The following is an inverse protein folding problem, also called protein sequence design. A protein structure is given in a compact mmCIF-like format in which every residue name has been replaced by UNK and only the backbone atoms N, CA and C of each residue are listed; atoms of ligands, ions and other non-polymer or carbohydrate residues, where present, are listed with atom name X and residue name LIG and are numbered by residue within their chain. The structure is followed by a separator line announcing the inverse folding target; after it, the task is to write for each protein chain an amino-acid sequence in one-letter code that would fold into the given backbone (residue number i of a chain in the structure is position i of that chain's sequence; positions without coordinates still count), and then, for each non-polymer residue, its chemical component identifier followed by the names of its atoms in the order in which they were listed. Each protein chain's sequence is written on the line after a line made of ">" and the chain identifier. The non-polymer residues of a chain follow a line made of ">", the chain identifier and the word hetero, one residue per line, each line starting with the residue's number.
data_IF_155619184242
#
_entry.id   IF_155619184242
#
_cell.length_a   1.000
_cell.length_b   1.000
_cell.length_c   1.000
_cell.angle_alpha   90.00
_cell.angle_beta   90.00
_cell.angle_gamma   90.00
#
_symmetry.space_group_name_H-M   'P 1'
#
loop_
_entity.id
_entity.type
_entity.pdbx_description
1 polymer ?
#
# COMPACT_ATOMS: atom_id res chain seq x y z
N UNK A 1 -26.10 -15.18 -50.58
CA UNK A 1 -26.19 -15.64 -48.97
C UNK A 1 -24.69 -16.41 -49.14
N UNK A 2 -23.69 -16.77 -48.71
CA UNK A 2 -22.91 -17.55 -48.53
C UNK A 2 -23.47 -18.65 -47.42
N UNK A 3 -23.57 -19.72 -47.21
CA UNK A 3 -24.30 -20.94 -45.91
C UNK A 3 -22.75 -20.97 -45.85
N UNK A 4 -21.74 -20.36 -44.74
CA UNK A 4 -21.34 -21.43 -44.11
C UNK A 4 -21.24 -22.41 -43.15
N UNK A 5 -20.96 -23.73 -43.93
CA UNK A 5 -21.10 -25.05 -42.98
C UNK A 5 -19.83 -25.50 -42.27
N UNK A 6 -20.25 -26.06 -41.06
CA UNK A 6 -19.36 -26.83 -40.39
C UNK A 6 -19.74 -28.30 -40.17
N UNK A 7 -19.07 -29.10 -39.32
CA UNK A 7 -18.98 -30.92 -39.00
C UNK A 7 -19.38 -30.56 -37.21
N UNK A 8 -20.22 -31.26 -37.11
CA UNK A 8 -20.60 -31.77 -35.87
C UNK A 8 -19.51 -32.10 -35.25
N UNK A 9 -18.77 -31.47 -34.07
CA UNK A 9 -18.20 -32.12 -33.27
C UNK A 9 -18.05 -33.23 -32.60
N UNK A 10 -19.31 -33.69 -32.61
CA UNK A 10 -19.62 -35.16 -31.66
C UNK A 10 -19.81 -36.41 -32.59
N UNK A 11 -20.52 -36.03 -33.58
CA UNK A 11 -20.72 -37.03 -34.79
C UNK A 11 -20.53 -36.88 -36.29
N UNK A 12 -20.11 -35.69 -36.77
CA UNK A 12 -19.55 -35.51 -37.86
C UNK A 12 -20.77 -35.06 -38.59
N UNK A 13 -21.92 -34.89 -38.63
CA UNK A 13 -22.87 -34.35 -39.39
C UNK A 13 -22.61 -33.34 -39.83
N UNK A 14 -22.95 -32.70 -41.33
CA UNK A 14 -22.40 -31.61 -42.21
C UNK A 14 -23.91 -30.48 -41.47
N UNK A 15 -23.19 -29.60 -40.95
CA UNK A 15 -24.19 -28.75 -40.47
C UNK A 15 -24.10 -27.09 -40.69
N UNK A 16 -25.25 -25.91 -40.55
CA UNK A 16 -24.42 -24.57 -41.10
C UNK A 16 -23.79 -24.22 -39.01
N UNK A 17 -22.79 -23.20 -40.03
CA UNK A 17 -22.06 -22.66 -39.07
C UNK A 17 -22.16 -22.00 -37.68
N UNK A 18 -23.38 -21.46 -38.05
CA UNK A 18 -24.58 -20.32 -36.90
C UNK A 18 -25.39 -21.18 -35.90
N UNK A 19 -25.68 -22.59 -36.04
CA UNK A 19 -26.33 -23.83 -35.60
C UNK A 19 -25.87 -24.17 -34.01
N UNK A 20 -26.34 -23.80 -33.64
CA UNK A 20 -26.15 -23.98 -31.75
C UNK A 20 -26.07 -25.32 -31.24
N UNK A 21 -27.02 -25.92 -32.06
CA UNK A 21 -27.36 -27.63 -31.83
C UNK A 21 -26.81 -28.63 -33.11
N UNK A 22 -26.64 -29.71 -32.80
CA UNK A 22 -26.66 -30.80 -34.23
C UNK A 22 -27.89 -31.39 -33.75
N UNK A 23 -28.77 -31.33 -35.43
CA UNK A 23 -29.78 -31.90 -35.92
C UNK A 23 -29.88 -33.03 -35.99
N UNK A 24 -28.43 -34.06 -36.52
CA UNK A 24 -28.38 -35.79 -36.05
C UNK A 24 -28.44 -36.08 -34.55
N UNK A 25 -27.82 -35.38 -34.56
CA UNK A 25 -27.15 -36.31 -32.82
C UNK A 25 -27.75 -35.05 -31.19
N UNK A 26 -28.26 -34.01 -31.71
CA UNK A 26 -28.67 -33.66 -30.56
C UNK A 26 -27.68 -32.36 -29.94
N UNK A 27 -26.45 -32.84 -30.31
CA UNK A 27 -25.16 -32.39 -29.37
C UNK A 27 -25.28 -30.63 -29.96
N UNK A 28 -24.85 -30.20 -28.49
CA UNK A 28 -24.36 -28.32 -28.83
C UNK A 28 -23.58 -27.97 -28.98
N UNK A 29 -23.20 -27.08 -30.26
CA UNK A 29 -22.55 -26.72 -30.96
C UNK A 29 -21.93 -25.37 -30.62
N UNK A 30 -21.50 -24.63 -29.88
CA UNK A 30 -20.84 -23.34 -29.80
C UNK A 30 -20.10 -22.89 -30.49
N UNK A 31 -19.96 -21.75 -30.48
CA UNK A 31 -18.43 -21.50 -31.18
C UNK A 31 -17.44 -21.99 -30.46
N UNK A 32 -16.54 -22.21 -32.34
CA UNK A 32 -15.36 -23.40 -31.60
C UNK A 32 -14.56 -23.30 -30.20
N UNK A 33 -14.92 -24.78 -29.54
CA UNK A 33 -14.14 -24.90 -28.34
C UNK A 33 -13.20 -25.24 -29.43
N UNK A 34 -11.95 -24.28 -29.52
CA UNK A 34 -10.62 -25.04 -29.77
C UNK A 34 -9.99 -25.50 -28.70
N UNK A 35 -9.79 -26.30 -28.18
CA UNK A 35 -9.19 -26.71 -27.55
C UNK A 35 -7.65 -26.78 -27.30
N UNK A 36 -6.70 -26.07 -26.65
CA UNK A 36 -5.93 -25.84 -26.63
C UNK A 36 -4.60 -26.59 -27.21
N UNK A 37 -3.66 -26.84 -28.09
CA UNK A 37 -2.90 -27.57 -28.80
C UNK A 37 -2.23 -28.42 -27.49
N UNK A 38 -2.05 -29.50 -28.37
CA UNK A 38 -1.68 -30.82 -26.92
C UNK A 38 -0.52 -30.23 -26.55
N UNK A 39 0.28 -30.57 -25.67
CA UNK A 39 1.59 -30.19 -24.93
C UNK A 39 2.50 -30.94 -25.49
N UNK A 40 3.86 -30.44 -25.55
CA UNK A 40 4.91 -31.13 -26.55
C UNK A 40 5.50 -32.69 -26.09
N UNK A 41 6.09 -33.49 -27.12
CA UNK A 41 6.70 -34.73 -26.85
C UNK A 41 7.08 -34.49 -25.64
N UNK A 42 6.97 -35.82 -24.79
CA UNK A 42 7.73 -36.54 -23.45
C UNK A 42 9.29 -36.53 -24.12
N UNK A 43 9.99 -35.35 -23.40
CA UNK A 43 11.50 -35.17 -23.10
C UNK A 43 11.44 -34.71 -21.48
N UNK A 44 12.37 -36.22 -20.96
CA UNK A 44 13.12 -35.33 -19.88
C UNK A 44 12.37 -35.25 -18.45
N UNK A 45 11.42 -36.20 -18.06
CA UNK A 45 11.25 -36.76 -16.86
C UNK A 45 12.67 -36.85 -15.84
N UNK A 46 12.97 -35.24 -15.45
CA UNK A 46 13.77 -35.15 -14.01
C UNK A 46 13.14 -35.80 -13.33
N UNK A 47 13.19 -36.99 -12.55
CA UNK A 47 13.04 -37.47 -11.11
C UNK A 47 12.03 -36.28 -10.50
N UNK A 48 10.92 -36.29 -9.86
CA UNK A 48 10.28 -35.33 -9.13
C UNK A 48 11.21 -35.24 -8.04
N UNK A 49 12.10 -33.81 -8.15
CA UNK A 49 12.72 -33.23 -6.63
C UNK A 49 11.79 -33.19 -5.44
N UNK A 50 12.27 -33.74 -4.46
CA UNK A 50 11.09 -33.88 -2.88
C UNK A 50 11.04 -32.08 -3.09
N UNK A 51 9.63 -32.32 -3.22
CA UNK A 51 8.71 -30.56 -3.01
C UNK A 51 9.32 -30.16 -1.58
N UNK A 52 10.54 -29.35 -1.51
CA UNK A 52 10.44 -28.40 -0.51
C UNK A 52 8.58 -27.78 -0.34
N UNK A 53 8.08 -28.58 0.26
CA UNK A 53 7.03 -27.71 1.29
C UNK A 53 7.25 -26.47 2.02
N UNK A 54 8.00 -25.32 0.98
CA UNK A 54 8.08 -24.09 1.65
C UNK A 54 7.59 -24.15 3.08
N UNK A 55 8.17 -23.48 4.09
CA UNK A 55 7.33 -23.07 5.28
C UNK A 55 6.59 -21.90 4.34
N UNK A 56 4.95 -22.00 5.33
CA UNK A 56 4.00 -20.95 5.23
C UNK A 56 4.99 -19.83 5.50
N UNK A 57 4.45 -18.89 4.45
CA UNK A 57 5.02 -17.67 4.24
C UNK A 57 5.37 -16.89 6.18
N UNK A 58 6.64 -16.41 6.39
CA UNK A 58 6.72 -16.03 7.81
C UNK A 58 5.56 -14.80 8.08
N UNK A 59 4.68 -14.95 8.93
CA UNK A 59 3.70 -13.91 9.14
C UNK A 59 5.12 -12.64 10.21
N UNK A 60 5.74 -11.98 9.40
CA UNK A 60 6.38 -10.94 9.74
C UNK A 60 5.09 -9.64 10.33
N UNK A 61 5.17 -9.37 11.47
CA UNK A 61 4.52 -8.29 11.88
C UNK A 61 4.40 -6.77 10.66
N UNK A 62 3.92 -6.36 10.37
CA UNK A 62 4.42 -5.04 9.73
C UNK A 62 4.48 -4.22 10.43
N UNK A 63 5.95 -3.44 10.79
CA UNK A 63 6.34 -2.42 11.55
C UNK A 63 5.15 -1.65 11.66
N UNK A 64 4.87 -0.53 13.23
CA UNK A 64 3.93 0.24 12.83
C UNK A 64 4.11 1.29 11.94
N UNK A 65 3.56 1.92 11.03
CA UNK A 65 3.65 2.97 10.47
C UNK A 65 3.80 3.91 11.10
N UNK A 66 4.98 4.73 10.77
CA UNK A 66 5.79 5.59 11.81
C UNK A 66 5.26 6.89 11.20
N UNK A 67 4.13 7.44 11.93
CA UNK A 67 3.89 8.89 11.33
C UNK A 67 4.85 10.01 11.81
N UNK A 68 4.97 10.83 10.41
CA UNK A 68 5.74 11.48 10.59
C UNK A 68 5.15 12.62 11.11
N UNK A 69 5.40 13.00 12.63
CA UNK A 69 5.51 14.13 12.85
C UNK A 69 5.69 15.56 12.49
N UNK A 70 5.02 16.80 12.27
CA UNK A 70 6.14 18.03 11.83
C UNK A 70 6.91 18.46 12.40
N UNK A 71 8.19 18.90 12.15
CA UNK A 71 8.80 19.60 13.20
C UNK A 71 8.58 20.83 13.62
N UNK A 72 7.49 21.14 13.21
CA UNK A 72 6.65 22.80 13.48
C UNK A 72 6.26 22.43 14.83
N UNK A 73 6.16 21.00 15.97
CA UNK A 73 5.56 20.94 16.75
C UNK A 73 7.04 21.35 18.10
N UNK A 74 7.70 21.55 17.89
CA UNK A 74 9.27 22.55 18.12
C UNK A 74 8.93 23.77 18.70
N UNK A 75 8.01 24.66 17.73
CA UNK A 75 7.85 25.88 18.45
C UNK A 75 6.63 26.47 19.13
N UNK A 76 6.33 25.03 19.39
CA UNK A 76 4.93 25.17 20.98
C UNK A 76 5.66 25.09 21.93
N UNK A 77 6.76 24.68 22.23
CA UNK A 77 7.05 24.96 23.78
C UNK A 77 7.39 25.98 24.09
N UNK A 78 8.11 27.09 22.41
CA UNK A 78 8.87 28.36 22.38
C UNK A 78 8.35 29.42 22.51
N UNK A 79 6.48 29.44 22.09
CA UNK A 79 5.80 29.85 21.71
C UNK A 79 5.11 30.23 23.29
N UNK A 80 4.87 29.25 24.15
CA UNK A 80 4.79 29.02 25.69
C UNK A 80 5.58 29.46 26.79
N UNK A 81 6.49 29.19 26.53
CA UNK A 81 7.45 30.18 26.89
C UNK A 81 8.05 31.42 27.24
N UNK A 82 7.50 32.02 25.81
CA UNK A 82 7.40 33.58 25.62
C UNK A 82 6.11 33.98 25.77
N UNK A 83 5.54 33.36 26.13
CA UNK A 83 4.16 33.66 26.31
C UNK A 83 3.84 33.93 27.87
N UNK A 84 4.50 32.84 28.68
CA UNK A 84 4.46 32.71 30.46
C UNK A 84 5.45 33.70 30.82
N UNK A 85 7.03 34.08 30.17
CA UNK A 85 7.77 35.18 30.62
C UNK A 85 7.27 36.66 30.27
N UNK A 86 6.14 36.73 28.79
CA UNK A 86 5.84 38.21 28.85
C UNK A 86 4.45 38.27 29.94
N UNK A 87 3.56 37.15 30.44
CA UNK A 87 2.77 37.26 31.49
C UNK A 87 3.41 37.11 32.84
N UNK A 88 4.21 36.54 33.09
CA UNK A 88 5.03 36.77 34.54
C UNK A 88 5.62 37.91 34.50
N UNK A 89 6.33 38.61 33.16
CA UNK A 89 6.58 39.95 32.84
C UNK A 89 5.87 40.95 33.36
N UNK A 90 4.59 40.87 32.58
CA UNK A 90 3.66 41.95 32.99
C UNK A 90 2.88 41.66 33.96
N UNK A 91 2.51 40.69 35.03
CA UNK A 91 2.01 40.84 36.74
C UNK A 91 2.94 41.52 37.43
N UNK A 92 4.16 41.59 37.12
CA UNK A 92 5.14 41.68 37.72
C UNK A 92 6.19 43.15 37.84
N UNK A 93 5.61 43.80 36.46
CA UNK A 93 6.51 44.80 35.90
C UNK A 93 6.91 46.11 36.81
N UNK A 94 5.52 46.41 37.59
CA UNK A 94 5.55 47.51 38.20
C UNK A 94 5.89 47.13 39.57
N UNK A 95 5.89 46.37 40.07
CA UNK A 95 6.26 45.37 41.81
C UNK A 95 7.99 45.30 41.36
N UNK A 96 8.46 44.84 41.02
CA UNK A 96 10.18 44.51 40.95
C UNK A 96 10.63 44.29 39.18
N UNK A 97 11.07 45.45 38.58
CA UNK A 97 10.96 45.02 37.08
C UNK A 97 12.32 44.55 36.98
N UNK A 98 13.34 44.44 37.88
CA UNK A 98 14.28 43.85 38.08
C UNK A 98 14.11 42.66 37.86
N UNK A 99 13.56 41.46 38.86
CA UNK A 99 13.43 40.26 38.65
C UNK A 99 12.12 40.26 37.74
N UNK A 100 11.22 41.01 37.42
CA UNK A 100 10.80 40.77 35.99
C UNK A 100 11.09 40.58 34.50
N UNK A 101 12.40 41.44 34.18
CA UNK A 101 13.39 40.88 33.46
C UNK A 101 13.81 39.69 33.26
N UNK A 102 14.46 39.27 34.29
CA UNK A 102 15.25 38.16 34.83
C UNK A 102 13.87 36.98 34.15
N UNK A 103 12.43 36.86 34.59
CA UNK A 103 11.80 35.47 34.13
C UNK A 103 11.65 36.28 32.52
N UNK A 104 11.58 36.82 31.93
CA UNK A 104 11.71 36.68 30.47
C UNK A 104 12.85 36.56 29.73
N UNK A 105 14.22 37.20 30.29
CA UNK A 105 15.48 36.59 29.97
C UNK A 105 15.57 34.95 30.39
N UNK A 106 15.51 34.28 31.32
CA UNK A 106 15.74 33.36 31.67
C UNK A 106 14.47 32.12 30.61
N UNK A 107 13.34 32.68 30.38
CA UNK A 107 12.55 31.99 29.36
C UNK A 107 13.57 32.27 28.31
N UNK A 108 13.71 33.15 27.75
CA UNK A 108 14.36 33.09 25.74
C UNK A 108 15.71 32.36 26.18
N UNK A 109 16.45 32.66 26.97
CA UNK A 109 18.10 31.82 27.36
C UNK A 109 18.00 30.27 27.64
N UNK A 110 16.97 29.75 28.01
CA UNK A 110 16.83 28.50 27.82
C UNK A 110 16.42 27.81 26.98
N UNK A 111 15.14 28.41 26.46
CA UNK A 111 14.77 27.98 25.08
C UNK A 111 16.01 28.43 24.14
N UNK A 112 16.49 29.24 23.86
CA UNK A 112 17.96 29.58 22.89
C UNK A 112 18.97 28.45 22.73
N UNK A 113 19.47 28.01 24.03
CA UNK A 113 19.83 26.75 24.60
C UNK A 113 19.49 25.45 24.30
N UNK A 114 18.15 25.29 24.39
CA UNK A 114 18.20 23.61 24.10
C UNK A 114 17.57 23.84 22.24
N UNK A 115 17.14 24.94 22.01
CA UNK A 115 17.34 25.42 20.55
C UNK A 115 19.06 24.64 19.59
N UNK A 116 19.98 25.25 20.58
CA UNK A 116 21.19 25.02 20.06
C UNK A 116 22.16 23.53 20.55
N UNK A 117 21.37 22.71 21.53
CA UNK A 117 21.41 21.24 21.51
C UNK A 117 20.82 20.70 20.70
N UNK A 118 19.59 21.04 19.84
CA UNK A 118 19.14 20.35 18.88
C UNK A 118 19.98 20.41 17.66
N UNK A 119 20.68 21.59 17.22
CA UNK A 119 21.25 21.75 15.81
C UNK A 119 23.26 21.41 15.63
N UNK A 120 23.06 20.97 17.46
CA UNK A 120 24.94 20.78 17.55
C UNK A 120 24.82 18.87 17.69
#
# INVERSE_FOLDING_TARGET
>A
MSSQMKYCQNCGAQIPANSAFCATCGAKQGPRQQMPPPPPPPGQYDAPQPTQYGAPPAYYPQPPMRQSVSNLWYLAPILLAILGGALAWFVNKDKDPEKARNFLVVGVVMTAINILLMYM
#
